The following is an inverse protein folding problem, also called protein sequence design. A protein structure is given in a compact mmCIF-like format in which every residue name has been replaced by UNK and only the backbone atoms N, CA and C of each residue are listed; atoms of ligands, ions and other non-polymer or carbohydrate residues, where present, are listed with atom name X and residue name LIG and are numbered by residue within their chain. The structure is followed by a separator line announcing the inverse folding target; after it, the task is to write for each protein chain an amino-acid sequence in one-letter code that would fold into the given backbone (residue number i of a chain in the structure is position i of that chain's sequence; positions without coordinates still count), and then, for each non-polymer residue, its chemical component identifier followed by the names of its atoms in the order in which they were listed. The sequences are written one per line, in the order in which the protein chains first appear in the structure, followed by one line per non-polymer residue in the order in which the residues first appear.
data_IF_004839849263
#
_entry.id   IF_004839849263
#
_cell.length_a   1.000
_cell.length_b   1.000
_cell.length_c   1.000
_cell.angle_alpha   90.00
_cell.angle_beta   90.00
_cell.angle_gamma   90.00
#
_symmetry.space_group_name_H-M   'P 1'
#
loop_
_entity.id
_entity.type
_entity.pdbx_description
1 polymer ?
#
# COMPACT_ATOMS: atom_id res chain seq x y z
N UNK A 1 -27.12 -3.34 -6.79
CA UNK A 1 -26.06 -3.67 -7.38
C UNK A 1 -25.37 -4.91 -6.35
N UNK A 2 -25.27 -6.04 -6.75
CA UNK A 2 -24.39 -6.75 -6.47
C UNK A 2 -23.12 -7.23 -6.85
N UNK A 3 -22.10 -7.23 -5.59
CA UNK A 3 -20.47 -7.02 -5.64
C UNK A 3 -19.55 -8.27 -4.90
N UNK A 4 -18.97 -8.84 -5.25
CA UNK A 4 -18.29 -10.36 -5.16
C UNK A 4 -16.54 -9.22 -5.02
N UNK A 5 -16.11 -9.75 -4.19
CA UNK A 5 -14.86 -9.12 -3.68
C UNK A 5 -14.05 -10.02 -3.27
N UNK A 6 -12.92 -10.15 -4.47
CA UNK A 6 -12.11 -11.72 -4.49
C UNK A 6 -10.91 -10.98 -4.12
N UNK A 7 -10.29 -12.22 -3.23
CA UNK A 7 -8.89 -11.75 -2.92
C UNK A 7 -8.50 -13.51 -2.78
N UNK A 8 -7.18 -13.80 -2.87
CA UNK A 8 -6.25 -14.89 -2.19
C UNK A 8 -6.53 -15.22 -0.63
N UNK A 9 -6.52 -14.25 0.43
CA UNK A 9 -6.20 -14.26 1.96
C UNK A 9 -6.60 -12.90 2.64
N UNK A 10 -6.92 -13.26 3.78
CA UNK A 10 -7.36 -12.09 4.90
C UNK A 10 -5.83 -12.16 5.41
N UNK A 11 -4.56 -12.38 5.64
CA UNK A 11 -3.19 -12.20 5.98
C UNK A 11 -3.04 -10.42 6.19
N UNK A 12 -2.16 -10.61 6.98
CA UNK A 12 -1.78 -9.10 7.82
C UNK A 12 -0.97 -8.03 6.37
N UNK A 13 -1.77 -7.79 5.51
CA UNK A 13 -1.01 -6.95 4.17
C UNK A 13 -1.49 -5.85 4.13
N UNK A 14 -1.20 -5.00 2.85
CA UNK A 14 -1.54 -3.65 2.87
C UNK A 14 -2.29 -4.18 1.50
N UNK A 15 -2.46 -5.02 0.38
CA UNK A 15 -3.61 -5.21 -0.56
C UNK A 15 -4.92 -5.20 0.31
N UNK A 16 -4.57 -6.50 1.00
CA UNK A 16 -5.93 -7.25 2.39
C UNK A 16 -6.75 -6.38 3.27
N UNK A 17 -5.64 -5.27 3.53
CA UNK A 17 -6.05 -4.28 4.52
C UNK A 17 -7.15 -2.97 3.26
N UNK A 18 -6.63 -2.70 2.10
CA UNK A 18 -7.61 -1.92 1.21
C UNK A 18 -8.79 -3.10 0.69
N UNK A 19 -8.89 -4.13 0.35
CA UNK A 19 -10.06 -5.04 -0.17
C UNK A 19 -10.96 -4.61 1.66
N UNK A 20 -10.69 -5.24 2.79
CA UNK A 20 -11.17 -5.27 3.79
C UNK A 20 -11.83 -3.62 4.25
N UNK A 21 -10.98 -2.83 3.91
CA UNK A 21 -12.01 -1.68 3.69
C UNK A 21 -12.83 -1.07 2.65
N UNK A 22 -11.93 -1.37 1.37
CA UNK A 22 -13.56 -1.30 0.59
C UNK A 22 -14.54 -1.88 0.73
N UNK A 23 -14.75 -3.21 1.76
CA UNK A 23 -15.55 -4.37 1.21
C UNK A 23 -16.55 -3.57 2.70
N UNK A 24 -16.20 -2.87 3.71
CA UNK A 24 -16.78 -2.21 4.65
C UNK A 24 -17.22 -0.98 3.91
N UNK A 25 -16.92 -0.12 2.94
CA UNK A 25 -17.11 1.14 2.80
C UNK A 25 -17.83 1.14 1.53
N UNK A 26 -18.29 0.03 1.14
CA UNK A 26 -18.96 -0.44 -0.19
C UNK A 26 -20.63 -0.68 0.66
N UNK A 27 -20.42 -1.56 2.13
CA UNK A 27 -21.46 -1.72 2.73
C UNK A 27 -22.39 -0.70 3.01
N UNK A 28 -21.90 -0.20 3.55
CA UNK A 28 -21.86 1.47 4.07
C UNK A 28 -22.84 2.09 3.10
N UNK A 29 -22.58 2.45 2.35
CA UNK A 29 -23.09 2.99 0.66
C UNK A 29 -24.39 1.85 0.04
N UNK A 30 -24.70 1.36 1.47
CA UNK A 30 -25.98 0.03 0.63
C UNK A 30 -25.78 -1.05 -0.86
N UNK A 31 -24.28 -0.86 -1.09
CA UNK A 31 -23.87 -2.13 -1.50
C UNK A 31 -24.39 -3.68 -1.42
N UNK A 32 -24.71 -4.74 -1.81
CA UNK A 32 -25.07 -5.92 -1.85
C UNK A 32 -23.43 -6.44 -1.92
N UNK A 33 -22.64 -6.61 -0.65
CA UNK A 33 -20.89 -7.09 -1.13
C UNK A 33 -21.10 -8.36 -0.42
N UNK A 34 -20.12 -9.12 -0.64
CA UNK A 34 -20.14 -10.38 -0.26
C UNK A 34 -18.83 -10.28 -0.80
N UNK A 35 -17.50 -10.64 0.24
CA UNK A 35 -16.02 -11.43 0.01
C UNK A 35 -15.67 -12.50 0.03
N UNK A 36 -15.23 -13.23 -0.99
CA UNK A 36 -14.53 -14.53 -1.53
C UNK A 36 -13.08 -14.59 -1.38
N UNK A 37 -12.20 -15.77 -0.63
CA UNK A 37 -11.13 -15.89 -0.12
C UNK A 37 -10.59 -17.60 -0.98
N UNK A 38 -9.46 -17.64 -1.23
CA UNK A 38 -9.09 -19.08 -1.08
C UNK A 38 -8.43 -19.47 0.12
N UNK A 39 -7.77 -19.12 1.05
CA UNK A 39 -6.80 -19.24 2.03
C UNK A 39 -7.61 -18.74 3.62
N UNK A 40 -8.06 -19.51 4.53
CA UNK A 40 -8.29 -19.06 5.74
C UNK A 40 -7.38 -18.23 6.67
N UNK A 41 -6.80 -17.25 6.29
CA UNK A 41 -6.48 -16.33 7.17
C UNK A 41 -7.21 -15.28 7.77
N UNK A 42 -7.55 -14.78 8.77
CA UNK A 42 -8.72 -14.18 9.57
C UNK A 42 -8.05 -12.80 10.28
N UNK A 43 -7.04 -12.50 9.74
CA UNK A 43 -6.44 -10.93 10.31
C UNK A 43 -7.79 -9.51 10.20
N UNK A 44 -8.28 -9.52 8.94
CA UNK A 44 -9.44 -8.59 8.65
C UNK A 44 -10.61 -9.41 8.93
N UNK A 45 -11.00 -10.93 9.48
CA UNK A 45 -12.26 -10.87 9.02
C UNK A 45 -12.85 -10.74 10.28
N UNK A 46 -12.66 -9.74 11.32
CA UNK A 46 -13.27 -9.63 12.04
C UNK A 46 -13.95 -8.41 11.94
N UNK A 47 -13.32 -7.58 11.18
CA UNK A 47 -13.72 -6.51 10.87
C UNK A 47 -14.96 -6.26 9.68
N UNK A 48 -14.72 -7.46 9.09
CA UNK A 48 -15.83 -7.86 7.98
C UNK A 48 -16.94 -8.06 8.87
N UNK A 49 -16.76 -8.85 9.66
CA UNK A 49 -18.12 -9.29 10.32
C UNK A 49 -18.79 -8.17 10.97
N UNK A 50 -18.33 -7.16 11.80
CA UNK A 50 -18.70 -6.39 12.28
C UNK A 50 -19.26 -5.21 11.63
N UNK A 51 -19.22 -5.20 10.08
CA UNK A 51 -19.36 -4.09 9.47
C UNK A 51 -20.64 -5.26 8.41
N UNK A 52 -21.09 -6.21 8.89
CA UNK A 52 -22.19 -6.82 8.54
C UNK A 52 -21.93 -7.59 6.95
N UNK A 53 -20.69 -7.62 6.91
CA UNK A 53 -19.98 -8.25 5.20
C UNK A 53 -20.21 -9.94 4.76
N UNK A 54 -20.72 -10.53 4.20
CA UNK A 54 -20.73 -11.92 4.61
C UNK A 54 -18.79 -12.30 3.56
N UNK A 55 -18.63 -13.27 4.41
CA UNK A 55 -16.94 -13.78 4.11
C UNK A 55 -17.11 -15.35 3.89
N UNK A 56 -16.54 -15.89 2.67
CA UNK A 56 -16.39 -16.69 2.51
C UNK A 56 -14.99 -17.57 1.94
N UNK A 57 -14.44 -18.53 2.09
CA UNK A 57 -13.65 -19.33 2.10
C UNK A 57 -14.16 -20.44 1.12
N UNK A 58 -13.59 -19.86 -0.46
CA UNK A 58 -13.86 -21.24 -1.32
C UNK A 58 -12.96 -21.88 -1.19
N UNK A 59 -13.13 -23.54 -1.73
CA UNK A 59 -13.12 -24.62 -1.59
C UNK A 59 -11.68 -24.99 -2.74
N UNK A 60 -10.59 -25.85 -2.60
CA UNK A 60 -9.70 -25.94 -3.66
C UNK A 60 -8.65 -25.35 -3.32
N UNK A 61 -8.19 -25.14 -2.44
CA UNK A 61 -6.81 -23.94 -2.28
C UNK A 61 -5.81 -24.79 -2.27
N UNK A 62 -5.69 -25.84 -2.58
CA UNK A 62 -4.68 -26.98 -2.49
C UNK A 62 -4.12 -27.32 -4.25
N UNK A 63 -5.16 -26.83 -4.91
CA UNK A 63 -4.68 -26.61 -6.24
C UNK A 63 -5.50 -25.82 -7.39
N UNK A 64 -4.59 -25.12 -8.13
CA UNK A 64 -5.02 -24.10 -9.36
C UNK A 64 -6.52 -24.33 -9.68
N UNK A 65 -6.44 -25.83 -10.58
CA UNK A 65 -7.61 -26.04 -11.32
C UNK A 65 -8.75 -26.55 -10.02
N UNK A 66 -8.62 -27.17 -9.21
CA UNK A 66 -9.60 -27.22 -8.31
C UNK A 66 -9.98 -25.66 -7.63
N UNK A 67 -9.56 -24.81 -7.12
CA UNK A 67 -9.86 -23.35 -7.04
C UNK A 67 -10.81 -23.01 -8.15
N UNK A 68 -10.16 -22.85 -9.59
CA UNK A 68 -10.95 -22.40 -10.59
C UNK A 68 -12.38 -23.07 -10.59
N UNK A 69 -12.48 -24.21 -10.43
CA UNK A 69 -13.94 -25.00 -11.00
C UNK A 69 -14.54 -24.38 -9.35
N UNK A 70 -14.07 -24.08 -8.37
CA UNK A 70 -14.79 -24.12 -7.05
C UNK A 70 -15.35 -22.63 -7.23
N UNK A 71 -14.46 -21.71 -8.05
CA UNK A 71 -14.55 -20.25 -7.75
C UNK A 71 -15.66 -20.00 -8.48
N UNK A 72 -15.44 -20.80 -10.43
CA UNK A 72 -16.42 -20.54 -11.44
C UNK A 72 -18.29 -21.04 -10.70
N UNK A 73 -17.92 -22.11 -10.18
CA UNK A 73 -19.09 -22.14 -9.49
C UNK A 73 -19.90 -21.77 -8.51
N UNK A 74 -19.42 -20.78 -8.01
CA UNK A 74 -19.20 -19.85 -7.17
C UNK A 74 -20.16 -18.58 -7.39
N UNK A 75 -19.12 -18.44 -8.44
CA UNK A 75 -19.73 -16.77 -9.11
C UNK A 75 -20.58 -17.25 -9.93
N UNK A 76 -21.02 -18.46 -10.65
CA UNK A 76 -22.38 -18.33 -11.40
C UNK A 76 -23.54 -18.45 -10.86
N UNK A 77 -23.26 -19.24 -9.15
CA UNK A 77 -24.35 -19.42 -8.24
C UNK A 77 -24.74 -18.34 -7.65
N UNK A 78 -24.14 -17.27 -7.68
CA UNK A 78 -23.99 -15.70 -7.01
C UNK A 78 -24.52 -15.37 -7.55
N UNK A 79 -24.37 -14.75 -9.75
CA UNK A 79 -24.94 -13.83 -10.40
C UNK A 79 -24.57 -12.69 -9.87
N UNK A 80 -23.33 -12.01 -9.47
CA UNK A 80 -23.36 -11.05 -9.12
C UNK A 80 -22.67 -10.02 -10.44
N UNK A 81 -23.83 -9.24 -10.28
CA UNK A 81 -23.77 -8.05 -11.51
C UNK A 81 -21.78 -7.39 -11.61
N UNK A 82 -20.89 -7.22 -10.41
CA UNK A 82 -19.70 -6.76 -10.21
C UNK A 82 -18.77 -8.22 -10.04
N UNK A 83 -17.31 -8.48 -10.10
CA UNK A 83 -16.53 -8.90 -9.48
C UNK A 83 -15.68 -8.30 -9.50
N UNK A 84 -14.88 -7.49 -8.15
CA UNK A 84 -13.77 -6.82 -8.04
C UNK A 84 -12.61 -7.59 -7.47
N UNK A 85 -11.26 -8.26 -8.57
CA UNK A 85 -10.17 -8.95 -7.96
C UNK A 85 -9.18 -7.91 -7.68
N UNK A 86 -8.66 -8.46 -6.34
CA UNK A 86 -7.38 -7.81 -6.22
C UNK A 86 -6.11 -9.23 -6.26
N UNK A 87 -4.98 -8.99 -6.77
CA UNK A 87 -3.55 -9.68 -6.79
C UNK A 87 -3.50 -10.19 -8.06
N UNK A 88 -2.49 -10.91 -8.17
CA UNK A 88 -2.29 -11.56 -9.51
C UNK A 88 -2.94 -12.80 -9.79
N UNK A 89 -3.43 -13.97 -8.82
CA UNK A 89 -3.97 -15.14 -8.95
C UNK A 89 -5.69 -14.70 -8.86
N UNK A 90 -5.77 -14.22 -8.13
CA UNK A 90 -7.65 -13.53 -8.19
C UNK A 90 -8.10 -13.28 -9.43
N UNK A 91 -6.99 -12.21 -9.63
CA UNK A 91 -7.20 -10.87 -11.07
C UNK A 91 -7.24 -12.40 -12.20
N UNK A 92 -6.03 -12.66 -12.56
CA UNK A 92 -6.18 -13.99 -13.45
C UNK A 92 -7.57 -15.32 -13.28
N UNK A 93 -7.74 -15.73 -12.36
CA UNK A 93 -8.92 -16.58 -12.36
C UNK A 93 -10.27 -16.19 -12.26
N UNK A 94 -10.47 -14.63 -11.50
CA UNK A 94 -11.83 -13.66 -12.22
C UNK A 94 -11.89 -14.10 -13.66
N UNK A 95 -10.75 -13.14 -14.38
CA UNK A 95 -10.56 -13.16 -15.78
C UNK A 95 -10.90 -14.45 -16.83
N UNK A 96 -10.57 -15.35 -16.27
CA UNK A 96 -10.66 -17.17 -16.41
C UNK A 96 -12.30 -17.48 -16.86
N UNK A 97 -12.72 -17.10 -15.61
CA UNK A 97 -14.11 -17.36 -15.21
C UNK A 97 -15.08 -16.82 -15.99
N UNK A 98 -14.55 -15.07 -16.28
CA UNK A 98 -15.43 -13.86 -17.08
C UNK A 98 -15.49 -14.89 -18.49
N UNK A 99 -14.45 -14.86 -19.27
CA UNK A 99 -13.70 -14.93 -20.62
C UNK A 99 -14.69 -16.99 -20.90
N UNK A 100 -14.97 -17.77 -19.68
CA UNK A 100 -15.64 -18.74 -20.39
C UNK A 100 -17.26 -18.73 -19.54
N UNK A 101 -17.93 -17.69 -19.71
CA UNK A 101 -19.46 -17.87 -19.98
C UNK A 101 -19.67 -16.93 -18.55
N UNK A 102 -18.49 -16.23 -17.52
CA UNK A 102 -19.53 -14.99 -16.06
C UNK A 102 -19.95 -14.15 -16.63
N UNK A 103 -21.65 -14.03 -16.52
CA UNK A 103 -22.20 -13.15 -16.74
C UNK A 103 -22.12 -12.09 -15.90
N UNK A 104 -20.87 -11.46 -15.81
CA UNK A 104 -20.59 -10.24 -14.80
C UNK A 104 -19.68 -9.15 -15.35
N UNK A 105 -19.99 -8.04 -14.72
CA UNK A 105 -18.76 -6.98 -15.13
C UNK A 105 -17.28 -7.18 -14.37
N UNK A 106 -16.39 -6.95 -14.87
CA UNK A 106 -15.07 -7.26 -14.13
C UNK A 106 -14.10 -6.00 -13.63
N UNK A 107 -13.65 -5.94 -12.43
CA UNK A 107 -12.52 -4.71 -11.89
C UNK A 107 -11.42 -6.16 -11.83
N UNK A 108 -10.43 -5.86 -12.65
CA UNK A 108 -8.81 -6.44 -12.20
C UNK A 108 -8.07 -5.65 -11.03
N UNK A 109 -7.74 -5.49 -10.20
CA UNK A 109 -7.03 -4.50 -9.89
C UNK A 109 -5.63 -4.78 -9.56
N UNK A 110 -4.19 -4.03 -10.01
CA UNK A 110 -3.08 -4.47 -9.60
C UNK A 110 -2.59 -3.58 -8.43
N UNK A 111 -2.32 -4.42 -7.77
CA UNK A 111 -1.28 -4.15 -5.86
C UNK A 111 -0.16 -4.04 -6.20
N UNK A 112 0.75 -4.64 -7.28
CA UNK A 112 2.04 -4.78 -7.35
C UNK A 112 2.79 -3.65 -7.88
N UNK A 113 3.71 -3.49 -7.73
CA UNK A 113 4.44 -2.65 -8.81
C UNK A 113 5.27 -3.36 -9.69
N UNK A 114 4.89 -3.40 -11.34
CA UNK A 114 5.72 -3.90 -12.18
C UNK A 114 6.92 -3.75 -12.53
N UNK A 115 7.92 -3.63 -12.66
CA UNK A 115 9.24 -2.70 -13.21
C UNK A 115 9.80 -3.44 -14.37
N UNK A 116 9.63 -5.12 -14.66
CA UNK A 116 9.64 -5.38 -16.20
C UNK A 116 8.45 -6.08 -16.53
N UNK A 117 8.52 -6.11 -17.86
CA UNK A 117 7.80 -6.80 -18.94
C UNK A 117 8.33 -7.99 -19.11
N UNK A 118 8.03 -9.56 -18.52
CA UNK A 118 7.97 -10.81 -18.88
C UNK A 118 7.32 -11.43 -19.43
N UNK A 119 6.97 -12.40 -19.95
CA UNK A 119 6.55 -13.19 -20.59
C UNK A 119 5.13 -13.64 -19.50
N UNK A 120 5.02 -14.03 -18.27
CA UNK A 120 3.68 -14.05 -17.32
C UNK A 120 3.09 -12.89 -17.49
N UNK A 121 4.08 -11.09 -17.47
CA UNK A 121 3.31 -10.06 -17.12
C UNK A 121 2.61 -9.88 -19.14
N UNK A 122 2.85 -10.35 -20.08
CA UNK A 122 1.92 -10.07 -21.34
C UNK A 122 0.96 -11.65 -21.47
N UNK A 123 1.40 -12.37 -20.39
CA UNK A 123 0.13 -13.59 -20.39
C UNK A 123 -1.20 -12.82 -19.57
N UNK A 124 -0.43 -12.38 -18.45
CA UNK A 124 -1.79 -11.88 -17.38
C UNK A 124 -2.46 -10.81 -18.09
N UNK A 125 -1.70 -9.64 -18.61
CA UNK A 125 -2.10 -8.65 -18.99
C UNK A 125 -3.40 -8.99 -20.52
N UNK A 126 -2.87 -9.96 -20.93
CA UNK A 126 -3.63 -10.44 -22.42
C UNK A 126 -5.16 -11.01 -21.81
N UNK A 127 -5.08 -11.99 -20.32
CA UNK A 127 -5.80 -12.49 -19.68
C UNK A 127 -7.39 -11.06 -19.14
N UNK A 128 -6.99 -10.16 -18.66
CA UNK A 128 -7.45 -9.02 -18.55
C UNK A 128 -7.79 -7.92 -19.61
N UNK A 129 -8.19 -8.35 -20.84
CA UNK A 129 -8.73 -7.95 -22.41
C UNK A 129 -10.07 -7.99 -22.03
N UNK A 130 -10.85 -8.79 -21.12
CA UNK A 130 -12.10 -9.09 -21.17
C UNK A 130 -12.48 -8.21 -19.71
N UNK A 131 -11.94 -7.51 -19.00
CA UNK A 131 -11.84 -6.82 -17.73
C UNK A 131 -12.72 -5.45 -18.17
N UNK A 132 -13.50 -5.15 -17.58
CA UNK A 132 -14.29 -3.62 -18.04
C UNK A 132 -13.04 -2.55 -17.78
N UNK A 133 -12.65 -3.34 -16.29
CA UNK A 133 -11.66 -1.49 -15.89
C UNK A 133 -10.27 -2.34 -15.27
N UNK A 134 -9.09 -1.98 -15.55
CA UNK A 134 -7.76 -2.08 -14.97
C UNK A 134 -7.83 -1.01 -14.05
N UNK A 135 -7.65 -1.77 -12.64
CA UNK A 135 -7.43 -0.51 -11.59
C UNK A 135 -5.93 -0.25 -10.85
N UNK A 136 -4.94 0.06 -11.67
CA UNK A 136 -3.54 0.31 -10.83
C UNK A 136 -3.75 0.93 -9.29
N UNK A 137 -2.78 0.42 -8.36
CA UNK A 137 -3.60 1.43 -7.03
C UNK A 137 -2.23 2.64 -7.15
N UNK A 138 -1.71 3.05 -7.73
CA UNK A 138 -0.55 3.88 -8.58
C UNK A 138 -0.90 4.37 -9.48
N UNK A 139 -0.01 5.41 -10.07
CA UNK A 139 -0.14 5.97 -11.31
C UNK A 139 1.24 5.33 -12.16
N UNK A 140 2.18 5.25 -11.32
CA UNK A 140 3.92 4.43 -12.12
C UNK A 140 3.01 3.37 -12.42
N UNK A 141 2.26 2.49 -12.21
CA UNK A 141 1.85 1.03 -12.05
C UNK A 141 0.59 1.30 -13.02
N UNK A 142 0.16 2.32 -13.53
CA UNK A 142 -0.58 2.80 -14.58
C UNK A 142 -0.65 2.97 -16.09
N UNK A 143 0.82 4.11 -16.03
CA UNK A 143 1.67 4.44 -16.85
C UNK A 143 2.41 3.30 -17.52
N UNK A 144 2.92 2.37 -16.70
CA UNK A 144 3.47 0.86 -16.85
C UNK A 144 1.95 0.29 -17.79
N UNK A 145 1.16 0.39 -17.22
CA UNK A 145 -0.13 -0.65 -17.85
C UNK A 145 -0.07 0.57 -19.50
N UNK A 146 -0.19 1.41 -19.61
CA UNK A 146 -0.68 2.55 -20.67
C UNK A 146 0.47 2.42 -22.09
N UNK A 147 1.38 2.05 -21.22
CA UNK A 147 3.12 2.52 -22.03
C UNK A 147 2.77 0.72 -22.80
N UNK A 148 2.73 -0.18 -21.89
CA UNK A 148 3.09 -1.49 -22.26
C UNK A 148 1.93 -2.31 -23.13
N UNK A 149 0.32 -1.68 -22.88
CA UNK A 149 -0.66 -2.38 -23.25
C UNK A 149 -1.16 -1.58 -23.95
N UNK A 150 -0.87 -0.21 -24.89
CA UNK A 150 -2.05 0.70 -25.38
C UNK A 150 -3.68 0.25 -25.24
N UNK A 151 -4.11 -1.04 -26.14
CA UNK A 151 -5.08 -1.28 -25.79
C UNK A 151 -6.14 -1.92 -24.50
N UNK A 152 -5.25 -1.03 -23.42
CA UNK A 152 -5.93 -0.91 -22.26
C UNK A 152 -6.24 0.12 -21.48
N UNK A 153 -5.97 0.97 -22.22
CA UNK A 153 -5.82 2.91 -22.03
C UNK A 153 -6.90 3.31 -21.93
N UNK A 154 -7.84 3.04 -22.47
CA UNK A 154 -8.86 3.51 -22.41
C UNK A 154 -9.97 2.57 -21.23
N UNK A 155 -9.46 1.70 -20.84
CA UNK A 155 -10.29 1.04 -19.12
C UNK A 155 -9.74 0.81 -18.12
N UNK A 156 -8.09 1.54 -17.95
CA UNK A 156 -6.72 1.78 -16.93
C UNK A 156 -7.25 2.90 -16.33
N UNK A 157 -7.48 2.57 -14.88
CA UNK A 157 -8.19 3.94 -13.71
C UNK A 157 -7.36 3.54 -13.19
N UNK A 158 -6.61 4.77 -12.67
CA UNK A 158 -6.19 4.60 -11.20
C UNK A 158 -6.44 4.77 -10.04
N UNK A 159 -6.99 4.04 -8.97
CA UNK A 159 -7.14 4.41 -7.58
C UNK A 159 -6.36 4.05 -6.53
N UNK A 160 -5.59 4.92 -5.77
CA UNK A 160 -4.77 5.10 -4.81
C UNK A 160 -5.28 4.56 -3.79
N UNK A 161 -4.28 3.99 -2.68
CA UNK A 161 -4.73 3.07 -1.50
C UNK A 161 -5.21 4.74 -0.45
N UNK A 162 -6.61 4.05 0.14
CA UNK A 162 -6.75 5.06 1.09
C UNK A 162 -6.45 4.51 2.73
N UNK A 163 -6.74 5.99 3.51
CA UNK A 163 -5.86 5.78 4.99
C UNK A 163 -7.02 5.98 6.00
N UNK A 164 -7.14 5.76 6.62
CA UNK A 164 -8.35 5.70 7.79
C UNK A 164 -7.69 7.06 8.73
N UNK A 165 -8.25 8.23 8.71
CA UNK A 165 -8.06 9.28 8.69
C UNK A 165 -8.41 9.59 10.42
N UNK A 166 -9.02 8.88 10.91
CA UNK A 166 -9.54 8.81 12.47
C UNK A 166 -8.50 8.05 13.23
N UNK A 167 -8.42 6.75 12.57
CA UNK A 167 -7.47 5.79 13.46
C UNK A 167 -6.03 6.28 13.07
N UNK A 168 -5.44 7.02 12.33
CA UNK A 168 -3.97 8.06 12.03
C UNK A 168 -4.05 9.74 12.32
N UNK A 169 -5.13 9.86 13.03
CA UNK A 169 -5.78 11.38 13.63
C UNK A 169 -4.06 11.80 14.67
N UNK A 170 -3.72 12.80 13.93
CA UNK A 170 -3.37 13.66 15.72
C UNK A 170 -4.01 14.74 15.97
N UNK A 171 -4.31 14.23 17.44
CA UNK A 171 -4.98 14.79 17.84
C UNK A 171 -4.44 16.18 19.22
N UNK A 172 -3.43 16.34 19.07
CA UNK A 172 -3.01 17.52 19.55
C UNK A 172 -1.99 18.42 18.49
N UNK A 173 -1.52 19.31 18.83
CA UNK A 173 -0.33 20.40 18.49
C UNK A 173 1.05 19.46 18.57
N UNK A 174 1.94 18.87 17.62
CA UNK A 174 3.02 18.72 17.76
C UNK A 174 4.10 19.71 18.06
N UNK A 175 4.63 19.23 19.52
CA UNK A 175 6.27 19.82 19.61
C UNK A 175 6.71 18.82 19.35
N UNK A 176 8.28 19.33 18.76
CA UNK A 176 9.03 18.61 18.43
C UNK A 176 9.99 18.17 19.68
N UNK A 177 10.31 16.44 19.39
CA UNK A 177 10.90 15.68 21.02
C UNK A 177 12.65 16.33 20.96
N UNK A 178 12.91 15.95 21.81
CA UNK A 178 14.82 16.04 21.90
C UNK A 178 15.21 14.57 22.43
N UNK A 179 15.90 14.09 21.93
CA UNK A 179 16.21 13.95 20.13
C UNK A 179 14.59 13.67 19.83
N UNK A 180 15.27 14.23 18.11
CA UNK A 180 14.12 14.19 17.76
C UNK A 180 13.35 12.35 17.08
N UNK A 181 12.44 12.00 16.82
CA UNK A 181 12.49 10.76 16.57
C UNK A 181 11.61 10.57 14.82
N UNK A 182 12.39 10.30 13.99
CA UNK A 182 12.44 9.54 12.72
C UNK A 182 11.85 8.48 12.51
N UNK A 183 10.66 8.17 12.57
CA UNK A 183 10.16 6.90 11.92
C UNK A 183 9.93 6.68 10.69
N UNK A 184 10.36 4.84 10.90
CA UNK A 184 10.35 4.63 9.52
C UNK A 184 9.81 3.50 9.62
N UNK A 185 8.51 2.40 9.05
CA UNK A 185 7.89 1.52 8.48
C UNK A 185 7.69 0.99 7.90
N UNK A 186 8.62 0.17 7.41
CA UNK A 186 9.00 -0.95 6.44
C UNK A 186 9.39 -2.11 7.25
N UNK A 187 9.04 -3.41 6.01
CA UNK A 187 9.84 -4.86 6.51
C UNK A 187 11.32 -4.83 6.56
N UNK A 188 12.66 -5.49 6.77
CA UNK A 188 13.52 -5.26 6.39
C UNK A 188 13.90 -5.97 5.81
N UNK A 189 13.68 -5.38 4.40
CA UNK A 189 13.94 -6.24 3.13
C UNK A 189 15.17 -5.02 2.19
N UNK A 190 15.67 -6.17 1.12
CA UNK A 190 16.47 -5.20 0.58
C UNK A 190 15.91 -4.22 -0.63
N UNK A 191 14.54 -4.15 -1.08
CA UNK A 191 13.73 -3.80 -1.80
C UNK A 191 13.28 -2.11 -1.02
N UNK A 192 13.71 -2.30 0.64
CA UNK A 192 13.35 -1.15 1.64
C UNK A 192 14.84 -0.52 1.66
N UNK A 193 15.58 -0.79 1.56
CA UNK A 193 16.67 0.12 1.24
C UNK A 193 17.31 0.67 2.37
N UNK A 194 17.00 -0.81 3.46
CA UNK A 194 17.51 -0.77 4.95
C UNK A 194 19.41 -0.14 5.22
N UNK A 195 20.18 -0.66 4.69
CA UNK A 195 21.65 -1.14 4.32
C UNK A 195 22.27 0.55 3.97
N UNK A 196 21.11 1.29 2.71
CA UNK A 196 21.61 2.89 2.56
C UNK A 196 20.74 3.47 3.38
N UNK A 197 20.28 3.50 4.17
CA UNK A 197 19.49 4.04 5.28
C UNK A 197 20.69 4.17 6.67
N UNK A 198 20.98 3.06 6.95
CA UNK A 198 21.63 2.69 7.79
C UNK A 198 23.31 3.69 7.35
N UNK A 199 23.53 3.39 6.08
CA UNK A 199 24.87 4.21 5.69
C UNK A 199 24.44 5.89 5.47
N UNK A 200 23.27 6.12 5.53
CA UNK A 200 23.22 7.34 5.88
C UNK A 200 22.80 8.21 6.84
N UNK A 201 22.64 7.56 8.08
CA UNK A 201 22.73 7.63 9.28
C UNK A 201 23.91 7.88 9.81
N UNK A 202 24.81 7.19 9.46
CA UNK A 202 25.98 7.09 9.97
C UNK A 202 26.81 8.38 9.29
N UNK A 203 26.67 8.59 8.11
CA UNK A 203 27.04 10.11 7.63
C UNK A 203 26.30 11.14 8.67
N UNK A 204 25.35 11.42 8.64
CA UNK A 204 24.56 12.19 9.48
C UNK A 204 25.20 12.73 11.04
N UNK A 205 25.47 11.30 11.63
CA UNK A 205 25.27 10.93 12.52
C UNK A 205 26.96 11.66 13.20
N UNK A 206 27.98 12.05 12.15
CA UNK A 206 29.73 12.51 12.07
C UNK A 206 29.12 14.08 12.47
N UNK A 207 28.36 14.74 12.64
CA UNK A 207 27.84 16.08 13.15
C UNK A 207 26.98 16.62 13.80
N UNK A 208 25.92 15.19 13.49
CA UNK A 208 24.07 15.30 14.74
C UNK A 208 24.65 14.37 15.48
N UNK A 209 23.82 14.45 16.87
CA UNK A 209 23.45 13.27 17.59
C UNK A 209 22.03 13.62 18.60
N UNK A 210 21.13 14.91 17.68
CA UNK A 210 20.01 15.37 18.67
C UNK A 210 18.80 14.30 17.73
N UNK A 211 19.16 13.04 17.14
CA UNK A 211 18.06 12.29 16.33
C UNK A 211 18.22 10.99 16.86
N UNK A 212 17.20 10.37 16.93
CA UNK A 212 17.14 8.81 16.82
C UNK A 212 16.14 8.05 15.87
N UNK A 213 16.17 7.06 15.40
CA UNK A 213 15.32 6.13 14.37
C UNK A 213 15.16 4.83 15.36
N UNK A 214 13.19 5.28 14.55
CA UNK A 214 12.64 4.18 15.14
C UNK A 214 11.99 3.01 14.13
N UNK A 215 12.96 1.94 13.63
CA UNK A 215 12.11 1.17 12.78
C UNK A 215 11.20 0.30 12.78
N UNK A 216 10.16 -0.08 11.93
CA UNK A 216 9.27 -0.87 12.79
C UNK A 216 8.76 -1.74 11.68
N UNK A 217 9.02 -3.26 11.94
CA UNK A 217 8.79 -4.22 10.50
C UNK A 217 9.67 -5.20 10.39
N UNK A 218 10.53 -5.63 11.45
CA UNK A 218 11.31 -6.53 11.60
C UNK A 218 10.47 -7.68 11.85
N UNK A 219 10.52 -8.47 11.17
CA UNK A 219 9.61 -10.02 10.55
C UNK A 219 10.10 -10.72 11.58
N UNK A 220 10.29 -11.17 12.93
CA UNK A 220 11.17 -12.65 13.73
C UNK A 220 10.51 -13.65 13.63
N UNK A 221 9.55 -13.96 12.70
CA UNK A 221 9.08 -15.21 12.37
C UNK A 221 9.33 -15.75 10.61
N UNK A 222 9.98 -14.49 10.14
CA UNK A 222 10.74 -14.93 8.66
C UNK A 222 10.64 -16.07 8.75
N UNK A 223 10.84 -17.20 7.83
CA UNK A 223 11.21 -18.33 7.47
C UNK A 223 11.74 -18.51 6.19
N UNK A 224 11.91 -17.52 5.52
CA UNK A 224 12.79 -17.23 4.29
C UNK A 224 13.98 -16.84 4.82
N UNK A 225 15.02 -17.73 4.62
CA UNK A 225 16.57 -17.22 4.61
C UNK A 225 17.32 -16.42 4.36
N UNK A 226 16.59 -15.61 3.21
CA UNK A 226 17.54 -14.68 2.53
C UNK A 226 17.12 -13.07 2.80
N UNK A 227 15.54 -13.26 3.27
CA UNK A 227 15.37 -12.02 4.69
C UNK A 227 15.73 -11.60 5.82
N UNK A 228 16.11 -13.10 6.27
CA UNK A 228 16.39 -13.21 7.53
C UNK A 228 17.87 -12.72 7.71
N UNK A 229 18.96 -13.66 6.68
CA UNK A 229 20.11 -12.94 6.62
C UNK A 229 20.68 -11.21 6.58
N UNK A 230 19.70 -11.06 5.49
CA UNK A 230 19.67 -9.78 4.91
C UNK A 230 18.92 -8.33 6.46
N UNK A 231 18.83 -9.23 7.51
CA UNK A 231 18.18 -7.89 8.74
C UNK A 231 19.13 -8.46 9.77
N UNK A 232 19.64 -9.96 10.03
CA UNK A 232 21.12 -10.08 10.60
C UNK A 232 22.35 -9.24 9.94
N UNK A 233 22.49 -8.85 8.76
CA UNK A 233 23.42 -8.29 8.37
C UNK A 233 23.34 -6.70 8.42
N UNK A 234 21.93 -5.91 8.29
CA UNK A 234 21.80 -5.00 8.94
C UNK A 234 21.82 -4.45 10.51
N UNK A 235 21.76 -5.55 11.49
CA UNK A 235 21.59 -5.39 12.36
C UNK A 235 23.70 -5.48 13.24
N UNK A 236 23.84 -6.05 12.13
CA UNK A 236 25.80 -6.36 12.37
C UNK A 236 26.23 -4.96 11.63
N UNK A 237 25.62 -4.17 10.88
CA UNK A 237 25.86 -3.04 10.40
C UNK A 237 25.62 -1.89 11.45
N UNK A 238 24.84 -1.95 11.95
CA UNK A 238 24.39 -0.90 13.10
C UNK A 238 25.35 -0.94 14.26
N UNK A 239 26.01 -2.24 14.40
CA UNK A 239 26.44 -2.50 15.73
C UNK A 239 28.29 -1.86 15.27
N UNK A 240 28.46 -2.46 14.19
CA UNK A 240 29.80 -2.00 13.27
C UNK A 240 30.11 -0.29 13.46
N UNK A 241 28.91 -0.09 13.08
CA UNK A 241 28.72 1.45 12.90
C UNK A 241 28.99 2.25 14.13
N UNK A 242 28.58 1.85 14.97
CA UNK A 242 28.12 2.22 16.83
C UNK A 242 26.75 3.08 16.98
N UNK A 243 26.04 2.85 16.02
CA UNK A 243 24.57 2.98 16.04
C UNK A 243 23.69 2.52 16.50
N UNK A 244 23.90 1.76 17.75
CA UNK A 244 22.82 0.87 18.31
C UNK A 244 21.96 1.97 19.28
N UNK A 245 22.56 3.03 20.23
CA UNK A 245 21.81 4.18 20.28
C UNK A 245 21.20 5.33 20.08
N UNK A 246 21.15 5.14 18.24
CA UNK A 246 20.66 6.21 17.49
C UNK A 246 19.50 5.29 16.48
N UNK A 247 19.67 4.08 15.76
CA UNK A 247 18.81 2.97 15.17
C UNK A 247 17.95 2.05 15.99
N UNK A 248 16.86 1.94 15.90
CA UNK A 248 16.46 0.69 16.82
C UNK A 248 15.50 0.11 15.87
N UNK A 249 15.98 -1.17 15.67
CA UNK A 249 15.07 -2.06 15.03
C UNK A 249 13.80 -2.61 15.68
N UNK A 250 12.71 -2.45 15.32
CA UNK A 250 11.38 -2.93 16.13
C UNK A 250 10.70 -3.81 15.37
N UNK A 251 9.99 -5.29 16.02
CA UNK A 251 9.30 -6.02 15.25
C UNK A 251 7.85 -5.44 14.79
N UNK A 252 7.08 -5.95 13.99
CA UNK A 252 6.01 -5.52 13.06
C UNK A 252 4.91 -5.05 14.57
N UNK A 253 3.90 -4.22 15.06
CA UNK A 253 3.01 -3.92 15.99
C UNK A 253 1.82 -3.84 15.55
N UNK A 254 0.78 -3.79 16.00
CA UNK A 254 -0.82 -3.53 16.09
C UNK A 254 -0.87 -2.26 16.24
N UNK A 255 -0.08 -1.73 17.25
CA UNK A 255 -0.36 0.17 17.37
C UNK A 255 0.38 0.47 17.21
N UNK A 256 0.69 0.35 15.55
CA UNK A 256 1.65 1.59 14.61
C UNK A 256 1.12 3.05 14.75
N UNK A 257 0.18 3.04 14.85
CA UNK A 257 -1.20 4.76 14.59
C UNK A 257 -0.37 5.39 15.86
N UNK A 258 -0.02 4.86 17.16
CA UNK A 258 0.85 5.30 18.53
C UNK A 258 2.09 5.55 18.38
N UNK A 259 2.62 4.91 17.18
CA UNK A 259 4.10 5.40 17.08
C UNK A 259 4.07 6.51 15.93
N UNK A 260 3.39 6.69 15.06
CA UNK A 260 3.16 7.91 14.12
C UNK A 260 2.88 9.04 14.86
N UNK A 261 1.99 8.52 16.14
CA UNK A 261 1.49 9.94 16.93
C UNK A 261 2.68 10.51 17.80
N UNK A 262 3.68 9.28 18.15
CA UNK A 262 4.87 9.67 19.12
C UNK A 262 6.04 10.17 18.09
N UNK A 263 6.16 10.06 16.29
CA UNK A 263 7.32 10.04 16.06
C UNK A 263 6.88 11.94 15.09
N UNK A 264 8.33 12.38 15.13
CA UNK A 264 8.72 13.96 14.56
C UNK A 264 8.48 13.98 13.20
N UNK A 265 9.19 12.91 12.42
CA UNK A 265 9.20 12.73 11.21
C UNK A 265 9.22 11.37 10.79
N UNK A 266 8.40 11.13 9.20
CA UNK A 266 8.91 9.43 8.79
C UNK A 266 9.53 9.68 7.35
N UNK A 267 10.09 8.37 7.71
CA UNK A 267 11.23 7.95 6.52
C UNK A 267 10.78 7.25 5.71
N UNK A 268 11.20 6.98 4.46
CA UNK A 268 10.57 6.09 3.44
C UNK A 268 11.83 5.52 2.58
N UNK A 269 12.63 5.20 2.92
CA UNK A 269 13.90 4.90 2.19
C UNK A 269 14.13 3.95 0.98
N UNK A 270 12.89 3.16 0.73
CA UNK A 270 12.79 2.15 -0.83
C UNK A 270 13.16 3.00 -1.79
N UNK A 271 13.53 1.74 -2.17
CA UNK A 271 13.52 1.91 -3.92
C UNK A 271 12.93 1.75 -5.03
N UNK A 272 11.88 1.01 -4.56
CA UNK A 272 9.92 1.51 -5.50
C UNK A 272 9.00 1.13 -4.25
N UNK A 273 8.14 1.70 -4.99
CA UNK A 273 6.73 1.61 -4.30
C UNK A 273 5.65 1.47 -5.10
N UNK A 274 4.45 1.39 -4.46
CA UNK A 274 3.23 1.72 -5.33
C UNK A 274 2.45 2.95 -4.83
N UNK A 275 1.53 3.17 -4.16
CA UNK A 275 0.85 3.71 -3.01
C UNK A 275 1.21 3.24 -1.86
N UNK A 276 1.75 3.58 -0.72
CA UNK A 276 2.79 2.87 0.21
C UNK A 276 1.35 3.28 1.14
N UNK A 277 1.22 2.61 1.64
CA UNK A 277 -0.23 2.99 3.10
C UNK A 277 1.08 3.37 4.16
N UNK A 278 2.14 3.13 4.54
CA UNK A 278 2.55 3.77 5.44
C UNK A 278 2.97 5.38 4.90
N UNK A 279 3.14 5.90 3.80
CA UNK A 279 3.12 7.45 3.54
C UNK A 279 1.30 7.80 3.38
N UNK A 280 1.35 7.19 3.42
CA UNK A 280 -1.00 7.65 3.84
C UNK A 280 -0.76 7.63 5.23
N UNK A 281 -0.52 6.89 5.84
CA UNK A 281 -0.49 7.22 7.12
C UNK A 281 0.25 8.03 8.08
N UNK A 282 1.47 8.21 7.44
CA UNK A 282 2.24 9.33 7.93
C UNK A 282 1.62 10.64 7.74
N UNK A 283 1.23 11.08 6.80
CA UNK A 283 0.31 12.10 6.11
C UNK A 283 -0.61 12.68 6.77
N UNK A 284 -1.86 10.85 7.02
CA UNK A 284 -2.77 11.36 7.86
C UNK A 284 -2.30 11.71 9.24
N UNK A 285 -1.30 11.05 10.15
CA UNK A 285 -0.79 11.58 11.39
C UNK A 285 -0.08 13.07 11.21
N UNK A 286 0.17 13.85 10.20
CA UNK A 286 0.73 15.44 9.98
C UNK A 286 2.01 15.07 10.47
N UNK A 287 2.52 14.39 9.89
CA UNK A 287 4.20 14.14 9.59
C UNK A 287 4.67 14.67 8.59
N UNK A 288 5.78 15.68 8.76
CA UNK A 288 7.04 15.62 7.86
C UNK A 288 7.51 14.67 7.27
N UNK A 289 6.97 14.86 5.73
CA UNK A 289 7.90 13.40 5.28
C UNK A 289 8.94 13.29 4.62
N UNK A 290 10.08 11.98 4.52
CA UNK A 290 11.24 12.57 3.87
C UNK A 290 11.59 10.77 3.08
N UNK A 291 11.20 10.82 1.70
CA UNK A 291 10.87 9.61 1.14
C UNK A 291 12.18 9.55 -0.13
N UNK A 292 12.48 8.38 -0.46
CA UNK A 292 12.95 8.65 -2.04
C UNK A 292 11.94 8.90 -3.27
N UNK A 293 12.58 9.65 -4.21
CA UNK A 293 11.98 10.22 -5.32
C UNK A 293 11.73 9.14 -6.23
N UNK A 294 10.99 7.97 -5.90
CA UNK A 294 10.53 6.73 -6.84
C UNK A 294 9.26 6.59 -7.11
N UNK A 295 8.58 6.35 -8.29
CA UNK A 295 7.50 5.93 -8.28
C UNK A 295 6.00 6.97 -8.05
N UNK A 296 5.29 6.73 -7.42
CA UNK A 296 4.12 7.91 -7.02
C UNK A 296 4.48 9.29 -5.69
N UNK A 297 5.59 8.42 -4.70
CA UNK A 297 5.69 9.61 -3.64
C UNK A 297 5.96 11.28 -4.33
N UNK A 298 6.54 11.61 -5.84
CA UNK A 298 7.01 12.37 -5.65
C UNK A 298 5.20 13.30 -6.26
N UNK A 299 4.31 12.47 -6.55
CA UNK A 299 2.72 12.99 -6.03
C UNK A 299 1.99 13.29 -4.96
N UNK A 300 2.71 13.13 -3.89
CA UNK A 300 2.41 13.16 -3.11
C UNK A 300 3.59 13.93 -1.94
N UNK A 301 4.58 14.02 -2.16
CA UNK A 301 5.82 14.53 -1.23
C UNK A 301 6.61 15.85 -2.03
N UNK A 302 6.18 17.19 -1.64
CA UNK A 302 6.65 18.32 -2.29
C UNK A 302 7.26 19.12 -1.43
N UNK A 303 8.78 18.86 -2.16
CA UNK A 303 9.92 20.04 -1.71
C UNK A 303 9.79 21.41 -1.20
N UNK A 304 10.14 21.82 0.87
CA UNK A 304 9.35 22.98 0.77
C UNK A 304 7.82 23.16 1.67
N UNK A 305 7.15 22.01 1.06
CA UNK A 305 5.95 22.51 1.70
C UNK A 305 5.46 21.10 2.56
N UNK A 306 5.55 19.92 2.17
CA UNK A 306 4.81 18.91 3.39
C UNK A 306 6.56 17.94 3.71
N UNK A 307 7.39 17.85 2.76
CA UNK A 307 8.64 16.89 2.98
C UNK A 307 9.82 17.20 2.05
N UNK A 308 10.75 16.13 2.19
CA UNK A 308 12.08 15.85 1.26
C UNK A 308 11.68 14.55 0.43
N UNK A 309 12.62 14.95 -0.73
CA UNK A 309 13.06 13.99 -1.44
C UNK A 309 14.35 13.91 -1.91
N UNK A 310 14.64 12.56 -1.54
CA UNK A 310 16.14 11.93 -2.35
C UNK A 310 16.21 11.07 -3.51
N UNK A 311 17.22 11.02 -3.70
CA UNK A 311 17.75 9.80 -4.34
C UNK A 311 18.12 8.46 -3.83
N UNK A 312 17.46 7.11 -3.67
CA UNK A 312 17.39 5.98 -3.22
C UNK A 312 18.76 5.38 -3.50
N UNK A 313 19.75 5.95 -4.09
CA UNK A 313 20.98 5.12 -4.44
C UNK A 313 21.72 6.07 -4.67
N UNK A 314 21.70 7.50 -4.40
CA UNK A 314 22.63 7.85 -3.58
C UNK A 314 22.56 8.31 -1.99
N UNK A 315 23.38 7.36 -0.93
CA UNK A 315 23.71 7.46 0.52
C UNK A 315 23.96 9.41 0.82
N UNK A 316 24.65 10.24 -0.30
CA UNK A 316 24.78 11.67 0.74
C UNK A 316 23.43 12.54 0.23
N UNK A 317 22.67 12.38 -0.63
CA UNK A 317 21.75 12.81 -0.97
C UNK A 317 20.72 12.88 0.20
N UNK A 318 20.62 11.58 0.19
CA UNK A 318 19.90 10.32 1.60
C UNK A 318 19.80 11.68 2.84
N UNK A 319 21.29 11.45 3.29
CA UNK A 319 21.84 12.09 4.85
C UNK A 319 21.51 13.42 4.57
N UNK A 320 21.92 14.52 3.26
CA UNK A 320 21.36 15.70 3.21
C UNK A 320 20.23 16.07 3.37
N UNK A 321 19.22 15.69 3.04
CA UNK A 321 17.92 15.52 2.91
C UNK A 321 17.12 15.24 4.36
N UNK A 322 17.63 14.08 5.27
CA UNK A 322 17.37 13.95 6.46
C UNK A 322 18.01 15.24 7.66
N UNK A 323 19.08 15.50 6.88
CA UNK A 323 19.68 16.93 7.94
C UNK A 323 18.69 17.52 7.68
N UNK A 324 18.48 18.18 6.49
CA UNK A 324 17.54 19.72 5.59
C UNK A 324 16.46 19.45 6.67
N UNK A 325 15.77 18.00 6.90
CA UNK A 325 14.18 18.23 7.60
C UNK A 325 14.63 18.25 9.16
N UNK A 326 15.91 17.72 9.65
CA UNK A 326 16.13 18.29 11.24
C UNK A 326 16.32 19.61 11.57
N UNK A 327 16.52 20.25 10.14
CA UNK A 327 17.03 21.87 10.83
C UNK A 327 15.54 22.52 10.55
N UNK A 328 14.63 21.90 10.15
CA UNK A 328 13.38 22.99 10.21
C UNK A 328 13.30 23.85 11.74
N UNK A 329 12.83 24.46 11.54
CA UNK A 329 12.10 25.38 12.97
C UNK A 329 10.91 24.51 12.81
N UNK A 330 10.58 24.71 14.75
CA UNK A 330 9.05 24.58 15.00
C UNK A 330 7.64 24.92 13.99
N UNK A 331 8.08 26.10 13.63
CA UNK A 331 7.09 26.70 12.88
C UNK A 331 6.39 25.87 11.72
N UNK A 332 8.10 25.99 11.07
CA UNK A 332 7.84 25.26 9.20
C UNK A 332 7.29 23.48 9.74
N UNK A 333 8.42 22.77 10.82
CA UNK A 333 7.63 21.28 10.92
C UNK A 333 6.24 21.24 11.44
N UNK A 334 5.82 22.08 11.89
CA UNK A 334 3.89 22.16 12.09
C UNK A 334 3.55 22.33 10.79
N UNK A 335 3.61 23.52 9.78
CA UNK A 335 3.12 23.89 8.42
C UNK A 335 3.04 22.65 7.98
N UNK A 336 4.88 22.16 7.67
CA UNK A 336 4.61 20.55 6.85
C UNK A 336 3.65 19.46 7.27
N UNK A 337 3.50 19.73 8.66
CA UNK A 337 2.71 18.38 8.94
C UNK A 337 1.55 18.54 8.60
N UNK A 338 0.99 19.74 8.56
CA UNK A 338 -0.19 20.04 8.16
C UNK A 338 -0.67 20.06 6.78
N UNK A 339 0.25 20.13 6.31
CA UNK A 339 0.27 20.24 4.49
C UNK A 339 -0.28 18.64 4.37
N UNK A 340 0.57 18.10 4.34
CA UNK A 340 0.56 16.45 4.88
C UNK A 340 -0.86 15.91 4.62
N UNK A 341 -1.34 17.04 6.16
CA UNK A 341 -2.81 16.50 7.03
C UNK A 341 -3.91 16.16 5.98
N UNK A 342 -3.57 17.91 5.01
CA UNK A 342 -4.32 18.51 3.44
C UNK A 342 -4.39 17.30 2.76
N UNK A 343 -3.24 16.73 2.46
CA UNK A 343 -2.87 16.08 1.15
C UNK A 343 -3.77 14.80 1.26
N UNK A 344 -3.62 14.65 2.42
CA UNK A 344 -4.13 12.66 3.22
C UNK A 344 -5.86 12.86 2.71
N UNK A 345 -6.19 14.00 3.37
CA UNK A 345 -7.70 14.61 3.37
C UNK A 345 -8.69 14.38 2.36
N UNK A 346 -7.70 15.24 1.27
CA UNK A 346 -7.79 15.67 -0.14
C UNK A 346 -7.85 14.34 -1.11
N UNK A 347 -6.37 13.90 -0.67
CA UNK A 347 -6.23 12.27 -1.95
C UNK A 347 -6.20 10.70 -1.08
N UNK A 348 -6.21 10.51 -0.31
CA UNK A 348 -5.99 9.59 0.48
C UNK A 348 -7.72 8.64 1.28
N UNK A 349 -8.63 10.20 1.53
CA UNK A 349 -9.79 8.89 2.15
C UNK A 349 -10.23 8.63 1.47
N UNK A 350 -10.91 7.48 3.12
CA UNK A 350 -12.07 6.57 2.36
C UNK A 350 -13.29 7.03 1.95
N UNK A 351 -13.61 8.48 1.69
CA UNK A 351 -14.52 9.15 0.62
C UNK A 351 -14.66 9.14 -0.40
N UNK A 352 -13.30 9.90 -0.83
CA UNK A 352 -12.44 9.64 -2.03
C UNK A 352 -12.37 8.34 -2.92
N UNK A 353 -11.84 7.20 -2.27
CA UNK A 353 -11.14 5.86 -2.03
C UNK A 353 -12.49 5.60 -3.11
N UNK A 354 -13.81 5.36 -2.14
CA UNK A 354 -15.18 4.45 -2.17
C UNK A 354 -15.87 5.29 -3.38
N UNK A 355 -15.85 6.72 -3.35
CA UNK A 355 -16.65 7.18 -4.68
C UNK A 355 -16.22 7.11 -5.59
N UNK A 356 -14.56 6.96 -5.96
CA UNK A 356 -13.94 6.41 -7.31
C UNK A 356 -14.49 5.26 -8.07
N UNK A 357 -14.47 3.97 -6.55
CA UNK A 357 -15.20 2.61 -7.10
C UNK A 357 -16.37 2.78 -6.94
N UNK A 358 -17.33 3.39 -6.95
CA UNK A 358 -18.77 3.41 -6.79
C UNK A 358 -18.80 4.14 -8.18
N UNK A 359 -18.38 5.14 -8.40
CA UNK A 359 -18.28 5.22 -10.04
C UNK A 359 -17.72 4.33 -11.42
N UNK A 360 -17.16 3.83 -11.14
CA UNK A 360 -16.78 2.50 -11.95
C UNK A 360 -17.74 1.44 -11.99
N UNK A 361 -18.44 1.70 -10.84
CA UNK A 361 -19.66 0.08 -10.53
C UNK A 361 -21.04 0.97 -11.15
N UNK A 362 -21.18 1.96 -11.20
CA UNK A 362 -22.45 2.53 -11.61
C UNK A 362 -22.37 3.22 -12.74
N UNK A 363 -20.85 2.94 -13.94
CA UNK A 363 -20.71 3.23 -15.17
C UNK A 363 -21.92 2.42 -15.99
N UNK A 364 -22.61 3.00 -16.60
CA UNK A 364 -23.40 1.95 -17.61
C UNK A 364 -22.32 1.16 -18.72
N UNK A 365 -23.36 0.16 -19.40
CA UNK A 365 -22.14 -0.78 -19.91
C UNK A 365 -22.10 0.21 -21.49
N UNK A 366 -21.13 -0.15 -21.72
CA UNK A 366 -20.62 0.35 -23.37
C UNK A 366 -21.41 -0.79 -24.19
N UNK A 367 -22.59 -0.74 -24.30
CA UNK A 367 -24.01 -1.39 -24.87
C UNK A 367 -25.07 -0.74 -24.99
N UNK A 368 -25.73 0.06 -23.96
CA UNK A 368 -26.92 0.75 -24.00
C UNK A 368 -26.44 2.33 -24.13
N UNK A 369 -26.06 2.72 -25.55
CA UNK A 369 -26.22 3.70 -25.98
C UNK A 369 -27.51 3.74 -26.99
N UNK A 370 -28.82 3.88 -26.99
CA UNK A 370 -29.53 4.19 -27.51
C UNK A 370 -29.22 5.53 -28.71
#
# INVERSE_FOLDING_TARGET
MKVVLLIDHFGAGGAQRQMAGLACLLKERGVDVSVYTYFSYNFYVEQLKQSGVPYEVVKGAESHWRRFFYLRKKLLAAQPDWVVAYLDTPCIMASLVNWLGGKFRLIVSERNTTQTLTRRERLKFWLYRNADYIVPNSYSQGDFVCKHFPQHKAKTVVIPNFVDLDKFACATERHRQQPAVILVVASIWASKNTKGFIDAVRLLRQHRNDFVVKWFGRDLRSTIPKNTAYAQECQRKIKEYGLEDTVFLYPKTKQIAEEYRKADYFCLPSFYEGTPNVLCEAMASSLPVICSRVCDNPKYVFEGENGFLFDPYDVKDMAAKLDEALQLSEALHAGYGRCSRAIAEEKMSEQVFVDRYLSLLRAPHDGQAE
#
